data_IF_738084570744
#
_entry.id   IF_738084570744
#
_cell.length_a   1.000
_cell.length_b   1.000
_cell.length_c   1.000
_cell.angle_alpha   90.00
_cell.angle_beta   90.00
_cell.angle_gamma   90.00
#
_symmetry.space_group_name_H-M   'P 1'
#
loop_
_entity.id
_entity.type
_entity.pdbx_description
1 polymer ?
#
# COMPACT_ATOMS: atom_id res chain seq x y z
N UNK A 1 12.12 -22.24 64.32
CA UNK A 1 10.93 -23.49 63.10
C UNK A 1 10.14 -22.54 61.75
N UNK A 2 11.29 -23.31 60.79
CA UNK A 2 11.07 -22.68 59.00
C UNK A 2 9.80 -22.94 58.76
N UNK A 3 9.40 -22.12 57.77
CA UNK A 3 8.48 -21.86 56.75
C UNK A 3 8.48 -21.07 55.72
N UNK A 4 9.53 -21.71 54.54
CA UNK A 4 9.64 -21.54 53.15
C UNK A 4 8.09 -20.99 52.65
N UNK A 5 8.23 -19.82 52.06
CA UNK A 5 7.04 -18.90 51.94
C UNK A 5 7.34 -18.30 50.08
N UNK A 6 7.76 -19.38 49.52
CA UNK A 6 7.90 -19.07 47.77
C UNK A 6 6.58 -18.33 47.05
N UNK A 7 6.54 -16.89 47.50
CA UNK A 7 5.38 -16.18 46.02
C UNK A 7 5.81 -15.39 45.18
N UNK A 8 6.43 -15.71 44.11
CA UNK A 8 5.86 -15.75 42.83
C UNK A 8 5.82 -14.22 42.40
N UNK A 9 7.05 -13.10 42.06
CA UNK A 9 7.00 -12.12 40.95
C UNK A 9 6.19 -12.11 39.78
N UNK A 10 5.05 -11.66 39.90
CA UNK A 10 4.14 -11.93 38.15
C UNK A 10 4.79 -10.63 37.55
N UNK A 11 5.59 -11.37 36.59
CA UNK A 11 6.20 -10.22 35.47
C UNK A 11 5.59 -10.57 34.46
N UNK A 12 4.13 -10.34 34.42
CA UNK A 12 3.23 -10.27 32.83
C UNK A 12 3.96 -9.79 31.87
N UNK A 13 5.02 -9.78 31.16
CA UNK A 13 5.43 -9.23 30.12
C UNK A 13 4.00 -9.26 29.03
N UNK A 14 3.86 -8.55 28.72
CA UNK A 14 2.79 -7.95 27.55
C UNK A 14 3.78 -7.74 26.43
N UNK A 15 4.73 -8.81 26.00
CA UNK A 15 4.94 -9.12 24.59
C UNK A 15 3.78 -9.09 23.99
N UNK A 16 3.46 -8.05 23.03
CA UNK A 16 2.21 -7.69 22.12
C UNK A 16 2.84 -8.15 21.11
N UNK A 17 3.36 -9.21 20.72
CA UNK A 17 3.74 -9.75 19.46
C UNK A 17 2.48 -9.59 18.37
N UNK A 18 2.44 -8.07 17.54
CA UNK A 18 1.82 -7.77 16.85
C UNK A 18 2.50 -8.72 15.88
N UNK A 19 1.58 -9.56 14.94
CA UNK A 19 1.78 -10.31 14.03
C UNK A 19 1.89 -9.33 12.52
N UNK A 20 2.46 -8.64 12.40
CA UNK A 20 3.18 -7.46 11.18
C UNK A 20 2.37 -8.84 10.41
N UNK A 21 1.32 -8.61 9.80
CA UNK A 21 0.90 -9.03 8.52
C UNK A 21 1.69 -8.32 7.74
N UNK A 22 2.64 -9.17 6.40
CA UNK A 22 2.99 -8.68 5.62
C UNK A 22 2.45 -7.05 4.85
N UNK A 23 2.64 -6.22 4.38
CA UNK A 23 2.29 -5.26 4.22
C UNK A 23 1.44 -5.46 2.34
N UNK A 24 0.57 -5.12 1.66
CA UNK A 24 -0.30 -5.73 0.70
C UNK A 24 0.47 -5.27 -0.41
N UNK A 25 0.86 -6.20 -1.38
CA UNK A 25 1.70 -6.10 -2.71
C UNK A 25 0.84 -4.70 -3.58
N UNK A 26 1.74 -3.38 -3.72
CA UNK A 26 0.79 -2.51 -4.88
C UNK A 26 0.87 -2.31 -5.84
N UNK A 27 1.73 -3.61 -6.54
CA UNK A 27 1.51 -3.76 -7.84
C UNK A 27 0.50 -4.90 -8.59
N UNK A 28 0.33 -5.23 -7.49
CA UNK A 28 -1.03 -6.92 -7.69
C UNK A 28 -2.37 -5.86 -7.60
N UNK A 29 -2.45 -5.09 -6.36
CA UNK A 29 -3.65 -4.15 -6.24
C UNK A 29 -3.59 -3.57 -7.65
N UNK A 30 -2.91 -2.72 -7.65
CA UNK A 30 -2.88 -2.14 -9.25
C UNK A 30 -3.52 -2.91 -10.40
N UNK A 31 -2.83 -3.80 -10.70
CA UNK A 31 -3.55 -5.00 -11.85
C UNK A 31 -4.52 -5.34 -11.44
N UNK A 32 -5.34 -5.36 -10.44
CA UNK A 32 -6.21 -6.19 -9.86
C UNK A 32 -7.71 -5.25 -10.07
N UNK A 33 -7.26 -4.05 -9.70
CA UNK A 33 -7.98 -2.80 -9.49
C UNK A 33 -8.36 -1.30 -9.87
N UNK A 34 -6.73 -1.20 -10.65
CA UNK A 34 -6.68 0.05 -11.68
C UNK A 34 -6.30 -0.34 -12.96
N UNK A 35 -6.05 -1.42 -13.17
CA UNK A 35 -5.01 -2.19 -14.28
C UNK A 35 -6.04 -2.13 -15.77
N UNK A 36 -7.47 -2.08 -15.55
CA UNK A 36 -8.51 -2.56 -16.31
C UNK A 36 -9.14 -0.88 -16.79
N UNK A 37 -8.39 0.12 -16.53
CA UNK A 37 -8.94 1.29 -16.96
C UNK A 37 -7.26 1.93 -17.07
N UNK A 38 -6.02 2.23 -15.95
CA UNK A 38 -5.20 2.71 -16.32
C UNK A 38 -3.87 1.90 -16.54
N UNK A 39 -3.05 2.37 -17.47
CA UNK A 39 -1.59 1.66 -17.42
C UNK A 39 -0.19 2.55 -16.75
N UNK A 40 1.08 2.27 -16.73
CA UNK A 40 1.95 2.29 -16.18
C UNK A 40 3.37 2.33 -17.11
N UNK A 41 2.89 2.07 -18.67
CA UNK A 41 3.58 1.65 -19.69
C UNK A 41 4.79 2.81 -20.22
N UNK A 42 3.93 4.19 -20.19
CA UNK A 42 4.71 4.92 -20.90
C UNK A 42 3.98 4.88 -22.48
N UNK A 43 2.81 4.09 -22.76
CA UNK A 43 1.85 4.05 -23.87
C UNK A 43 0.53 3.97 -23.19
N UNK A 44 -0.20 5.26 -23.60
CA UNK A 44 -1.65 5.61 -23.42
C UNK A 44 -1.85 4.47 -24.03
N UNK A 45 -2.28 3.30 -22.97
CA UNK A 45 -3.59 1.98 -23.20
C UNK A 45 -4.72 2.72 -24.20
N UNK A 46 -4.31 2.19 -25.36
CA UNK A 46 -5.77 2.31 -26.07
C UNK A 46 -6.54 1.88 -26.06
N UNK A 47 -7.26 1.46 -24.65
CA UNK A 47 -7.98 0.24 -24.42
C UNK A 47 -8.29 0.95 -22.91
N UNK A 48 -8.08 1.68 -21.97
CA UNK A 48 -8.67 2.09 -20.53
C UNK A 48 -9.02 3.58 -20.28
N UNK A 49 -9.94 3.65 -19.83
CA UNK A 49 -10.71 5.45 -19.91
C UNK A 49 -9.98 5.93 -19.12
N UNK A 50 -9.02 5.61 -18.22
CA UNK A 50 -8.20 6.34 -17.40
C UNK A 50 -6.92 6.38 -17.91
N UNK A 51 -6.09 6.14 -19.13
CA UNK A 51 -5.24 6.77 -19.57
C UNK A 51 -3.65 5.94 -18.87
N UNK A 52 -2.87 6.42 -19.15
CA UNK A 52 -1.48 6.19 -18.91
C UNK A 52 -0.92 7.14 -17.10
N UNK A 53 -0.53 6.39 -16.13
CA UNK A 53 -0.66 7.02 -15.43
C UNK A 53 0.73 7.97 -14.69
N UNK A 54 1.72 7.09 -15.69
CA UNK A 54 3.17 7.79 -15.87
C UNK A 54 3.82 8.89 -15.95
N UNK A 55 3.08 10.07 -16.82
CA UNK A 55 3.52 11.25 -17.25
C UNK A 55 3.22 12.00 -15.97
N UNK A 56 2.52 11.82 -15.18
CA UNK A 56 1.95 12.68 -14.08
C UNK A 56 2.88 12.58 -12.62
N UNK A 57 3.11 13.51 -12.08
CA UNK A 57 3.63 14.18 -10.91
C UNK A 57 2.48 14.57 -10.04
N UNK A 58 2.75 14.16 -8.40
CA UNK A 58 1.97 14.50 -7.59
C UNK A 58 2.53 14.01 -6.17
N UNK A 59 2.24 14.72 -5.02
CA UNK A 59 2.25 14.20 -3.59
C UNK A 59 2.02 13.45 -3.21
N UNK A 60 2.23 12.64 -2.67
CA UNK A 60 1.98 11.27 -1.81
C UNK A 60 0.08 11.13 -1.26
N UNK A 61 0.26 12.67 -0.33
CA UNK A 61 -1.44 13.20 -0.14
C UNK A 61 -2.44 12.90 -1.39
N UNK A 62 -2.06 13.41 -2.28
CA UNK A 62 -2.46 13.63 -3.56
C UNK A 62 -3.44 12.48 -4.08
N UNK A 63 -2.08 11.50 -4.14
CA UNK A 63 -2.10 10.29 -4.89
C UNK A 63 -2.87 9.29 -4.46
N UNK A 64 -3.45 9.58 -2.43
CA UNK A 64 -3.73 8.82 -1.52
C UNK A 64 -5.16 9.25 -1.63
N UNK A 65 -5.54 11.01 -2.17
CA UNK A 65 -6.52 11.00 -2.48
C UNK A 65 -7.30 10.85 -3.77
N UNK A 66 -6.60 10.49 -4.52
CA UNK A 66 -7.43 10.14 -5.35
C UNK A 66 -7.52 8.52 -5.68
N UNK A 67 -6.70 8.07 -5.14
CA UNK A 67 -6.82 6.58 -4.87
C UNK A 67 -8.05 6.05 -4.22
N UNK A 68 -8.48 6.75 -3.48
CA UNK A 68 -10.23 7.17 -2.62
C UNK A 68 -11.14 6.99 -3.32
N UNK A 69 -10.97 8.33 -4.23
CA UNK A 69 -11.97 8.64 -5.18
C UNK A 69 -12.29 7.95 -6.17
N UNK A 70 -11.29 7.50 -7.02
CA UNK A 70 -10.98 6.25 -7.87
C UNK A 70 -12.12 5.65 -8.10
N UNK A 71 -13.10 4.99 -8.65
CA UNK A 71 -13.59 4.13 -9.20
C UNK A 71 -13.17 2.59 -9.32
N UNK A 72 -13.51 1.82 -7.83
CA UNK A 72 -12.40 0.06 -8.03
C UNK A 72 -13.46 -0.63 -7.91
N UNK A 73 -13.31 -1.97 -8.72
CA UNK A 73 -14.15 -3.11 -8.70
C UNK A 73 -14.40 -3.64 -7.02
N UNK A 74 -13.82 -3.09 -5.97
CA UNK A 74 -13.98 -3.03 -4.88
C UNK A 74 -13.82 -2.21 -3.95
N UNK A 75 -13.64 -2.02 -2.61
CA UNK A 75 -13.45 -1.25 -1.74
C UNK A 75 -11.97 -2.09 -1.28
N UNK A 76 -11.16 -0.53 -1.50
CA UNK A 76 -9.62 -1.18 -0.82
C UNK A 76 -9.69 -0.72 0.69
N UNK A 77 -8.53 -1.14 1.25
CA UNK A 77 -8.20 -0.92 2.37
C UNK A 77 -7.28 -0.07 2.45
N UNK A 78 -6.98 0.49 3.83
CA UNK A 78 -6.54 2.16 4.19
C UNK A 78 -4.83 1.35 3.53
N UNK A 79 -4.45 -0.16 4.02
CA UNK A 79 -3.31 -0.32 3.70
C UNK A 79 -2.83 -0.52 2.35
N UNK A 80 -3.85 -1.29 1.57
CA UNK A 80 -3.85 -1.09 -0.11
C UNK A 80 -4.27 0.05 -0.52
N UNK A 81 -4.47 0.72 -0.37
CA UNK A 81 -4.60 2.28 -0.90
C UNK A 81 -2.95 3.27 -0.46
N UNK A 82 -2.37 3.04 0.15
CA UNK A 82 -1.36 3.22 0.17
C UNK A 82 -0.48 2.67 -0.21
N UNK A 83 -0.13 1.41 0.07
CA UNK A 83 0.36 0.41 -1.07
C UNK A 83 0.33 0.75 -3.17
N UNK A 84 -0.52 0.34 -2.91
CA UNK A 84 -1.07 0.91 -4.90
C UNK A 84 -0.47 2.64 -4.90
N UNK A 85 -1.30 3.29 -3.93
CA UNK A 85 -0.32 4.93 -4.33
C UNK A 85 1.73 5.26 -4.06
N UNK A 86 2.04 4.14 -3.29
CA UNK A 86 3.40 3.95 -3.14
C UNK A 86 4.08 3.62 -4.49
N UNK A 87 3.19 2.75 -5.07
CA UNK A 87 3.58 1.85 -5.86
C UNK A 87 3.53 2.59 -7.70
N UNK A 88 2.53 3.27 -7.30
CA UNK A 88 2.23 4.29 -8.88
C UNK A 88 3.67 5.28 -8.59
N UNK A 89 3.96 6.20 -7.56
CA UNK A 89 5.07 7.24 -7.35
C UNK A 89 6.17 6.74 -7.61
N UNK A 90 6.54 5.44 -7.57
CA UNK A 90 7.43 4.68 -7.47
C UNK A 90 8.01 4.32 -8.81
N UNK A 91 6.88 4.36 -9.90
CA UNK A 91 6.93 4.67 -11.30
C UNK A 91 7.00 5.49 -11.94
N UNK A 92 6.22 6.58 -11.59
CA UNK A 92 6.66 7.96 -12.07
C UNK A 92 7.77 8.23 -12.14
N UNK A 93 8.51 7.98 -10.59
CA UNK A 93 9.80 8.57 -9.97
C UNK A 93 10.94 7.98 -10.67
N UNK A 94 10.54 6.84 -11.68
CA UNK A 94 11.13 6.04 -11.99
C UNK A 94 11.74 6.21 -13.63
N UNK A 95 10.34 7.23 -13.65
CA UNK A 95 10.70 6.97 -15.22
C UNK A 95 10.97 8.63 -15.79
N UNK A 96 11.65 9.51 -14.54
CA UNK A 96 12.29 10.77 -14.44
C UNK A 96 13.18 10.48 -14.87
N UNK A 97 13.98 9.60 -14.33
CA UNK A 97 15.61 9.17 -14.18
C UNK A 97 16.12 9.50 -15.97
N UNK A 98 16.78 10.39 -16.13
CA UNK A 98 17.42 10.45 -17.23
C UNK A 98 17.99 9.43 -17.95
N UNK A 99 17.42 9.26 -19.18
CA UNK A 99 18.30 8.20 -20.20
C UNK A 99 19.15 8.51 -20.62
#
# INVERSE_FOLDING_TARGET
MLFAGLCAAFVVALAGCGAATAPPNGALVFAASCGGCHSLGGENSRRGQGGDLLPYHMSEADMIGFVRQMPAPRWLSDAEVRAVAEYVLARQAGARAPG
#
